data_IF_626877617126
#
_entry.id   IF_626877617126
#
_cell.length_a   1.000
_cell.length_b   1.000
_cell.length_c   1.000
_cell.angle_alpha   90.00
_cell.angle_beta   90.00
_cell.angle_gamma   90.00
#
_symmetry.space_group_name_H-M   'P 1'
#
loop_
_entity.id
_entity.type
_entity.pdbx_description
1 polymer ?
#
# COMPACT_ATOMS: atom_id res chain seq x y z
N UNK A 1 -26.59 31.90 -13.08
CA UNK A 1 -25.29 31.83 -13.63
C UNK A 1 -24.69 31.33 -12.23
N UNK A 2 -24.22 30.46 -12.99
CA UNK A 2 -23.47 29.56 -11.29
C UNK A 2 -21.54 30.37 -11.34
N UNK A 3 -21.57 30.36 -10.21
CA UNK A 3 -20.72 31.60 -9.61
C UNK A 3 -19.90 30.55 -8.77
N UNK A 4 -18.39 30.27 -8.96
CA UNK A 4 -17.50 29.60 -8.16
C UNK A 4 -16.57 29.84 -8.54
N UNK A 5 -15.33 29.82 -7.24
CA UNK A 5 -13.84 29.68 -7.57
C UNK A 5 -12.86 28.64 -7.19
N UNK A 6 -12.01 28.06 -8.39
CA UNK A 6 -11.58 26.74 -7.43
C UNK A 6 -9.95 27.11 -6.08
N UNK A 7 -9.95 26.13 -5.38
CA UNK A 7 -9.06 26.09 -4.78
C UNK A 7 -8.00 25.46 -5.04
N UNK A 8 -6.68 25.69 -5.44
CA UNK A 8 -5.69 24.80 -5.58
C UNK A 8 -4.57 24.42 -5.08
N UNK A 9 -4.25 24.73 -3.79
CA UNK A 9 -3.10 24.60 -2.86
C UNK A 9 -4.06 24.37 -1.25
N UNK A 10 -4.79 22.91 -1.81
CA UNK A 10 -5.15 22.22 0.33
C UNK A 10 -3.75 20.82 -0.16
N UNK A 11 -2.55 21.11 0.53
CA UNK A 11 -1.85 19.92 1.03
C UNK A 11 -2.33 19.23 2.16
N UNK A 12 -2.91 18.05 1.84
CA UNK A 12 -3.09 16.92 2.78
C UNK A 12 -2.61 15.77 2.00
N UNK A 13 -1.32 15.68 2.33
CA UNK A 13 -0.28 14.80 1.82
C UNK A 13 0.27 13.76 3.09
N UNK A 14 0.43 12.60 3.21
CA UNK A 14 1.20 11.80 4.06
C UNK A 14 1.78 10.70 3.10
N UNK A 15 3.37 10.29 3.30
CA UNK A 15 3.74 9.24 2.83
C UNK A 15 4.61 8.03 3.24
N UNK A 16 5.07 7.32 2.45
CA UNK A 16 5.76 6.28 3.04
C UNK A 16 7.00 6.09 2.44
N UNK A 17 7.95 5.97 3.02
CA UNK A 17 9.64 5.65 2.26
C UNK A 17 9.98 4.21 2.69
N UNK A 18 9.95 3.48 1.84
CA UNK A 18 10.45 2.03 1.94
C UNK A 18 11.56 1.59 1.82
N UNK A 19 12.17 0.65 2.40
CA UNK A 19 13.54 -0.62 1.92
C UNK A 19 13.45 -1.69 2.04
N UNK A 20 14.01 -2.30 1.19
CA UNK A 20 14.17 -3.60 0.95
C UNK A 20 15.21 -4.19 0.24
N UNK A 21 15.63 -5.63 0.45
CA UNK A 21 16.69 -6.07 -0.55
C UNK A 21 16.22 -6.57 -1.58
N UNK A 22 15.08 -7.01 -1.54
CA UNK A 22 14.18 -7.15 -3.07
C UNK A 22 13.45 -6.50 -3.76
N UNK A 23 12.72 -6.57 -4.65
CA UNK A 23 11.13 -5.95 -5.49
C UNK A 23 10.29 -7.07 -4.64
N UNK A 24 10.47 -8.27 -4.38
CA UNK A 24 9.42 -8.64 -3.64
C UNK A 24 9.07 -8.45 -2.08
N UNK A 25 9.99 -8.31 -1.12
CA UNK A 25 10.41 -7.52 0.00
C UNK A 25 10.16 -6.01 -0.05
N UNK A 26 10.25 -5.55 -1.06
CA UNK A 26 9.65 -3.84 -1.35
C UNK A 26 8.32 -4.24 -1.41
N UNK A 27 7.61 -4.55 -1.66
CA UNK A 27 6.18 -4.83 -2.13
C UNK A 27 5.60 -5.06 -1.15
N UNK A 28 5.54 -6.58 -0.33
CA UNK A 28 5.22 -6.40 1.27
C UNK A 28 5.83 -5.32 2.32
N UNK A 29 7.02 -5.18 2.23
CA UNK A 29 7.30 -3.97 3.27
C UNK A 29 6.29 -2.68 3.00
N UNK A 30 6.37 -2.66 1.33
CA UNK A 30 5.11 -1.18 1.46
C UNK A 30 3.59 -1.41 1.81
N UNK A 31 3.00 -2.61 1.76
CA UNK A 31 1.87 -2.78 2.25
C UNK A 31 1.70 -3.26 3.62
N UNK A 32 2.89 -3.27 4.57
CA UNK A 32 3.22 -3.17 5.98
C UNK A 32 3.11 -1.81 6.22
N UNK A 33 4.32 -1.39 5.76
CA UNK A 33 4.54 0.43 6.11
C UNK A 33 2.77 1.29 5.62
N UNK A 34 2.14 0.81 4.52
CA UNK A 34 0.82 1.28 4.82
C UNK A 34 -0.41 1.24 5.52
N UNK A 35 -0.31 -0.49 6.17
CA UNK A 35 -1.39 -0.55 7.08
C UNK A 35 -1.09 -0.22 8.37
N UNK A 36 0.64 0.25 8.58
CA UNK A 36 0.84 0.94 9.96
C UNK A 36 0.38 2.22 9.96
N UNK A 37 0.43 2.72 8.61
CA UNK A 37 -0.18 4.23 8.96
C UNK A 37 -1.52 4.22 8.78
N UNK A 38 -2.61 3.49 8.72
CA UNK A 38 -3.61 2.99 9.08
C UNK A 38 -4.07 2.86 9.97
N UNK A 39 -3.92 1.94 10.79
CA UNK A 39 -3.82 1.56 12.08
C UNK A 39 -2.43 0.58 12.77
N UNK A 40 -2.50 0.13 14.04
CA UNK A 40 -1.90 -0.45 14.40
C UNK A 40 -1.28 -1.52 14.04
N UNK A 41 -0.37 -2.14 13.49
CA UNK A 41 -0.24 -2.78 12.48
C UNK A 41 0.44 -4.17 13.67
N UNK A 42 1.13 -3.91 14.59
CA UNK A 42 1.48 -5.18 15.62
C UNK A 42 0.32 -5.99 16.61
N UNK A 43 -0.77 -4.60 16.36
CA UNK A 43 -2.23 -5.71 17.03
C UNK A 43 -3.02 -6.43 15.84
N UNK A 44 -2.31 -6.13 14.54
CA UNK A 44 -3.28 -7.69 14.02
C UNK A 44 -2.50 -8.90 13.70
N UNK A 45 -3.70 -9.66 14.08
CA UNK A 45 -3.01 -11.21 13.41
C UNK A 45 -3.19 -11.80 12.81
N UNK A 46 -2.04 -12.65 12.11
CA UNK A 46 -2.50 -13.52 10.82
C UNK A 46 -2.98 -15.07 10.98
N UNK A 47 -5.18 -14.49 10.93
CA UNK A 47 -5.99 -15.54 11.12
C UNK A 47 -6.26 -15.94 9.98
N UNK A 48 -6.79 -14.91 9.08
CA UNK A 48 -7.24 -15.50 7.74
C UNK A 48 -6.01 -15.52 6.58
N UNK A 49 -6.47 -15.74 5.66
CA UNK A 49 -5.79 -15.74 4.48
C UNK A 49 -5.86 -15.45 3.24
N UNK A 50 -5.65 -14.46 2.53
CA UNK A 50 -6.24 -13.75 0.99
C UNK A 50 -5.01 -13.59 -0.11
N UNK A 51 -5.41 -14.54 -1.12
CA UNK A 51 -4.19 -14.31 -2.11
C UNK A 51 -5.02 -13.08 -2.88
N UNK A 52 -3.89 -11.62 -3.10
CA UNK A 52 -4.44 -10.65 -4.24
C UNK A 52 -3.50 -10.89 -5.27
N UNK A 53 -3.64 -10.55 -6.49
CA UNK A 53 -3.51 -10.40 -7.90
C UNK A 53 -3.66 -9.00 -8.45
N UNK A 54 -1.93 -8.50 -9.05
CA UNK A 54 -2.58 -7.21 -9.23
C UNK A 54 -1.61 -6.91 -10.32
N UNK A 55 -2.08 -6.30 -11.51
CA UNK A 55 -1.71 -6.30 -12.99
C UNK A 55 -1.66 -4.64 -13.05
N UNK A 56 -0.13 -4.24 -13.48
CA UNK A 56 0.29 -2.54 -13.43
C UNK A 56 0.89 -2.32 -14.67
N UNK A 57 1.38 -0.94 -15.32
CA UNK A 57 1.93 -0.68 -16.58
C UNK A 57 3.17 -0.99 -16.35
N UNK A 58 3.70 -1.02 -14.95
CA UNK A 58 5.21 -1.46 -14.87
C UNK A 58 5.19 -1.14 -13.14
N UNK A 59 7.02 -1.75 -12.92
CA UNK A 59 7.39 -2.06 -11.59
C UNK A 59 6.87 -0.73 -10.84
N UNK A 60 7.30 0.21 -10.53
CA UNK A 60 6.69 1.88 -9.82
C UNK A 60 5.21 1.58 -9.72
N UNK A 61 4.65 2.23 -10.90
CA UNK A 61 2.98 1.70 -10.63
C UNK A 61 2.74 0.26 -10.22
N UNK A 62 2.81 -0.55 -10.38
CA UNK A 62 2.90 -2.10 -9.69
C UNK A 62 2.55 -1.91 -8.15
N UNK A 63 3.43 -1.28 -7.14
CA UNK A 63 3.62 -0.86 -5.41
C UNK A 63 1.97 -0.09 -5.46
N UNK A 64 1.92 1.08 -6.13
CA UNK A 64 0.99 2.04 -5.95
C UNK A 64 -0.25 1.22 -5.99
N UNK A 65 -0.51 0.78 -7.03
CA UNK A 65 -1.92 -0.45 -8.00
C UNK A 65 -2.17 -1.55 -6.59
N UNK A 66 -0.85 -2.17 -6.18
CA UNK A 66 -0.67 -3.53 -4.86
C UNK A 66 -1.64 -2.31 -3.30
N UNK A 67 -1.05 -1.16 -3.39
CA UNK A 67 -1.39 -0.40 -1.96
C UNK A 67 -2.86 -0.22 -2.25
N UNK A 68 -3.39 0.51 -3.35
CA UNK A 68 -4.73 0.91 -3.89
C UNK A 68 -5.54 -0.62 -3.62
N UNK A 69 -5.27 -1.51 -3.90
CA UNK A 69 -5.96 -2.79 -3.82
C UNK A 69 -5.92 -3.41 -2.18
N UNK A 70 -4.80 -3.22 -1.75
CA UNK A 70 -5.16 -3.41 -0.21
C UNK A 70 -5.72 -2.38 0.78
N UNK A 71 -5.82 -1.36 0.29
CA UNK A 71 -6.84 -0.06 0.74
C UNK A 71 -8.56 -0.35 0.47
N UNK A 72 -8.73 -0.91 -0.68
CA UNK A 72 -9.81 -1.87 -1.14
C UNK A 72 -10.36 -3.05 -0.19
N UNK A 73 -9.21 -4.22 -0.04
CA UNK A 73 -9.32 -4.95 0.53
C UNK A 73 -9.97 -4.35 2.54
N UNK A 74 -8.94 -3.22 3.01
CA UNK A 74 -9.36 -2.38 3.99
C UNK A 74 -10.64 -1.70 4.21
N UNK A 75 -11.14 -1.41 3.39
CA UNK A 75 -12.29 -0.39 3.33
C UNK A 75 -13.62 -1.32 3.02
N UNK A 76 -13.47 -1.99 2.14
CA UNK A 76 -15.00 -2.70 1.65
C UNK A 76 -14.66 -4.04 2.34
N UNK A 77 -13.96 -4.75 2.24
CA UNK A 77 -13.81 -5.82 3.37
C UNK A 77 -13.23 -6.46 4.36
N UNK A 78 -13.37 -5.24 4.99
CA UNK A 78 -12.42 -4.45 6.54
C UNK A 78 -11.61 -5.98 6.58
N UNK A 79 -10.55 -6.18 5.93
CA UNK A 79 -9.43 -7.34 6.09
C UNK A 79 -8.67 -6.36 6.13
N UNK A 80 -7.73 -6.66 7.21
CA UNK A 80 -5.90 -5.95 7.72
C UNK A 80 -5.01 -7.00 7.58
N UNK A 81 -4.11 -6.96 6.88
CA UNK A 81 -3.30 -7.51 6.22
C UNK A 81 -1.85 -7.39 7.03
N UNK A 82 -1.43 -8.24 7.92
CA UNK A 82 0.23 -8.11 8.81
C UNK A 82 0.74 -8.42 8.15
N UNK A 83 0.66 -9.65 7.53
CA UNK A 83 1.72 -10.31 6.62
C UNK A 83 1.45 -10.12 5.45
N UNK A 84 2.50 -10.92 4.50
CA UNK A 84 2.81 -10.59 2.74
C UNK A 84 3.94 -11.51 2.64
N UNK A 85 3.53 -11.82 1.63
CA UNK A 85 4.31 -13.26 0.98
C UNK A 85 4.60 -12.97 -0.61
N UNK A 86 5.24 -12.62 -1.69
CA UNK A 86 4.89 -12.97 -2.87
C UNK A 86 5.34 -14.44 -3.49
N UNK A 87 4.47 -14.68 -4.39
CA UNK A 87 4.31 -15.51 -4.50
C UNK A 87 5.02 -15.75 -6.51
N UNK A 88 4.99 -14.88 -6.94
CA UNK A 88 5.52 -14.72 -8.51
C UNK A 88 5.18 -12.90 -8.66
N UNK A 89 6.68 -12.71 -9.17
CA UNK A 89 6.47 -11.21 -9.46
C UNK A 89 6.87 -11.60 -11.21
N UNK A 90 6.40 -10.69 -12.14
CA UNK A 90 6.90 -11.41 -13.60
C UNK A 90 8.11 -10.54 -14.05
N UNK A 91 9.28 -10.44 -14.34
CA UNK A 91 10.45 -10.10 -14.52
C UNK A 91 10.67 -8.47 -15.46
N UNK A 92 9.44 -8.34 -15.56
CA UNK A 92 9.17 -6.64 -16.21
C UNK A 92 8.47 -5.95 -14.67
N UNK A 93 8.22 -6.59 -13.53
CA UNK A 93 7.01 -6.26 -13.11
C UNK A 93 5.70 -5.61 -13.30
N UNK A 94 5.21 -6.22 -14.09
CA UNK A 94 3.90 -5.45 -14.65
C UNK A 94 2.42 -6.38 -13.55
N UNK A 95 3.37 -7.28 -13.56
CA UNK A 95 2.08 -8.63 -12.78
C UNK A 95 2.66 -9.50 -11.62
N UNK A 96 2.22 -9.11 -10.49
CA UNK A 96 2.16 -10.35 -9.25
C UNK A 96 1.17 -10.37 -8.66
N UNK A 97 1.55 -11.82 -8.18
CA UNK A 97 0.51 -12.74 -6.65
C UNK A 97 1.63 -13.12 -5.93
N UNK A 98 0.45 -12.45 -4.44
CA UNK A 98 0.73 -12.40 -3.25
C UNK A 98 0.31 -13.01 -2.18
N UNK A 99 0.16 -13.68 -1.38
CA UNK A 99 -0.81 -13.97 -0.41
C UNK A 99 -0.09 -13.20 1.23
N UNK A 100 -1.31 -12.36 1.53
CA UNK A 100 -1.96 -11.68 2.40
C UNK A 100 -2.23 -12.72 3.50
N UNK A 101 -1.86 -12.18 4.93
CA UNK A 101 -2.78 -12.90 5.99
C UNK A 101 -2.84 -11.73 7.07
N UNK A 102 -4.13 -12.00 7.31
CA UNK A 102 -4.95 -11.11 8.36
C UNK A 102 -5.78 -11.19 8.97
N UNK A 103 -6.87 -10.44 9.69
CA UNK A 103 -8.04 -10.62 10.44
C UNK A 103 -8.59 -9.52 10.10
N UNK A 104 -10.17 -9.60 10.00
CA UNK A 104 -11.00 -8.23 9.93
C UNK A 104 -10.78 -7.33 11.21
N UNK A 105 -11.01 -5.93 10.71
CA UNK A 105 -10.60 -4.59 11.81
C UNK A 105 -11.25 -4.80 12.30
N UNK A 106 -10.53 -4.55 13.46
CA UNK A 106 -11.36 -4.42 14.79
C UNK A 106 -10.83 -3.12 15.47
N UNK A 107 -11.95 -1.90 15.43
CA UNK A 107 -11.37 -0.60 15.57
C UNK A 107 -10.75 -0.30 17.39
N UNK A 108 -11.51 -1.23 18.34
CA UNK A 108 -11.48 -1.10 19.38
C UNK A 108 -9.66 -1.37 19.58
N UNK A 109 -9.34 -2.56 18.96
CA UNK A 109 -7.72 -3.56 19.23
C UNK A 109 -6.84 -3.10 18.23
N UNK A 110 -7.06 -2.72 16.96
CA UNK A 110 -6.08 -1.96 16.22
C UNK A 110 -6.05 -0.69 16.31
N UNK A 111 -7.23 0.00 16.55
CA UNK A 111 -6.59 1.43 16.54
C UNK A 111 -7.33 2.47 14.98
N UNK A 112 -7.08 3.56 15.15
CA UNK A 112 -7.50 4.48 13.67
C UNK A 112 -5.95 5.65 13.81
N UNK A 113 -5.45 5.80 12.59
CA UNK A 113 -4.35 6.40 12.46
C UNK A 113 -5.10 7.33 11.30
N UNK A 114 -3.72 7.44 10.11
CA UNK A 114 -4.60 8.15 8.90
C UNK A 114 -5.50 7.46 8.18
N UNK A 115 -6.46 8.41 7.53
CA UNK A 115 -7.40 7.92 6.55
C UNK A 115 -7.13 7.85 5.46
N UNK A 116 -6.24 7.25 4.60
CA UNK A 116 -5.98 7.05 3.22
C UNK A 116 -6.92 6.95 2.46
N UNK A 117 -7.34 8.02 1.42
CA UNK A 117 -8.10 7.65 0.08
C UNK A 117 -7.27 7.44 -0.93
N UNK A 118 -6.26 7.19 -1.55
CA UNK A 118 -5.15 6.51 -2.32
C UNK A 118 -4.10 6.82 -2.13
N UNK A 119 -2.86 5.61 -2.98
CA UNK A 119 -1.92 5.72 -2.82
C UNK A 119 -1.79 6.01 -4.76
N UNK A 120 -1.02 7.48 -4.58
CA UNK A 120 -0.96 8.32 -5.53
C UNK A 120 0.29 7.86 -6.23
N UNK A 121 0.01 8.00 -8.24
CA UNK A 121 1.37 8.07 -8.49
C UNK A 121 2.35 9.52 -8.51
N UNK A 122 1.65 10.48 -7.50
CA UNK A 122 1.88 11.67 -7.55
C UNK A 122 3.59 11.16 -6.70
N UNK A 123 4.68 11.92 -7.31
CA UNK A 123 6.12 11.76 -6.81
C UNK A 123 5.86 10.43 -6.45
N UNK A 124 5.75 9.59 -7.51
CA UNK A 124 5.94 7.66 -7.42
C UNK A 124 7.19 7.71 -7.58
N UNK A 125 8.29 7.16 -6.65
CA UNK A 125 9.53 6.83 -6.93
C UNK A 125 10.00 5.64 -6.08
N UNK A 126 10.51 4.64 -7.54
CA UNK A 126 11.26 2.90 -7.26
C UNK A 126 12.46 2.86 -8.01
N UNK A 127 13.66 2.94 -6.98
CA UNK A 127 14.96 3.31 -7.26
C UNK A 127 16.03 1.81 -6.90
N UNK A 128 16.40 1.52 -7.74
CA UNK A 128 17.81 0.14 -7.31
C UNK A 128 18.60 1.02 -6.55
N UNK A 129 19.41 1.19 -5.26
CA UNK A 129 20.24 1.21 -4.88
C UNK A 129 21.10 0.02 -4.55
N UNK A 130 22.46 0.78 -4.16
CA UNK A 130 23.84 -0.23 -3.87
C UNK A 130 23.08 -1.39 -3.10
N UNK A 131 22.79 -1.17 -1.84
CA UNK A 131 22.24 -2.01 -0.79
C UNK A 131 20.53 -2.54 -1.36
N UNK A 132 20.00 -2.39 -2.23
CA UNK A 132 18.58 -3.13 -2.75
C UNK A 132 17.48 -1.95 -3.25
N UNK A 133 16.59 -1.66 -2.80
CA UNK A 133 16.13 -0.95 -3.11
C UNK A 133 14.95 0.46 -2.69
N UNK A 134 14.53 1.05 -3.00
CA UNK A 134 13.40 1.71 -1.99
C UNK A 134 12.34 1.97 -3.03
N UNK A 135 11.48 2.31 -2.28
CA UNK A 135 9.80 2.78 -3.20
C UNK A 135 9.59 4.09 -2.27
N UNK A 136 9.19 5.03 -2.43
CA UNK A 136 8.23 6.16 -1.94
C UNK A 136 7.03 6.56 -2.55
N UNK A 137 5.99 6.49 -1.41
CA UNK A 137 4.21 6.29 -2.37
C UNK A 137 3.94 7.12 -1.70
N UNK A 138 3.03 8.56 -2.32
CA UNK A 138 2.52 9.49 -1.30
C UNK A 138 1.04 9.53 -1.60
N UNK A 139 0.10 9.45 -0.44
CA UNK A 139 -1.04 9.13 -0.02
C UNK A 139 -1.69 10.25 0.05
N UNK A 140 -3.09 10.71 -0.92
CA UNK A 140 -4.15 11.44 -0.54
C UNK A 140 -4.74 11.26 0.46
N UNK A 141 -5.08 11.99 1.93
CA UNK A 141 -5.67 11.70 2.97
C UNK A 141 -6.63 12.28 3.40
#
# INVERSE_FOLDING_TARGET
MLRYEPIYDITADAGIRVYASSKDRLICNSVKAMVNEMVSLQKVQPKEELTLEVESVGFPYLIADVLNKVLYLFDVKKFVPSECEVFELTPDGTKVRLLLKGETYDPQRHGRKLLIKAATYHRLKVEKKEKGWIAEVIFDI
#
